data_IF_774222519730
#
_entry.id   IF_774222519730
#
_cell.length_a   1.000
_cell.length_b   1.000
_cell.length_c   1.000
_cell.angle_alpha   90.00
_cell.angle_beta   90.00
_cell.angle_gamma   90.00
#
_symmetry.space_group_name_H-M   'P 1'
#
loop_
_entity.id
_entity.type
_entity.pdbx_description
1 polymer ?
#
# COMPACT_ATOMS: atom_id res chain seq x y z
N UNK A 1 0.85 -12.16 29.59
CA UNK A 1 0.95 -11.29 28.36
C UNK A 1 1.62 -10.89 27.42
N UNK A 2 1.35 -11.01 26.00
CA UNK A 2 2.43 -11.01 24.93
C UNK A 2 3.02 -9.72 24.72
N UNK A 3 3.05 -8.40 25.90
CA UNK A 3 3.40 -7.22 25.54
C UNK A 3 2.65 -6.21 24.69
N UNK A 4 1.56 -7.05 23.94
CA UNK A 4 0.78 -5.77 23.13
C UNK A 4 0.30 -4.84 23.90
N UNK A 5 0.40 -3.83 23.07
CA UNK A 5 -0.06 -2.60 23.96
C UNK A 5 -1.99 -2.56 23.76
N UNK A 6 -2.17 -2.97 22.07
CA UNK A 6 -3.63 -3.27 21.93
C UNK A 6 -4.34 -4.15 22.09
N UNK A 7 -3.98 -5.07 22.79
CA UNK A 7 -4.24 -5.98 22.99
C UNK A 7 -5.82 -6.53 23.13
N UNK A 8 -6.50 -5.75 23.98
CA UNK A 8 -7.71 -6.06 24.45
C UNK A 8 -8.64 -5.85 22.60
N UNK A 9 -8.08 -4.30 22.06
CA UNK A 9 -8.97 -4.29 20.49
C UNK A 9 -9.01 -4.96 19.75
N UNK A 10 -7.45 -5.94 19.34
CA UNK A 10 -7.11 -6.82 18.33
C UNK A 10 -8.03 -7.90 19.12
N UNK A 11 -8.10 -8.07 20.47
CA UNK A 11 -9.14 -9.60 20.53
C UNK A 11 -10.50 -9.21 20.56
N UNK A 12 -11.40 -7.65 20.36
CA UNK A 12 -12.61 -7.87 19.95
C UNK A 12 -12.43 -8.04 18.69
N UNK A 13 -11.47 -7.30 18.20
CA UNK A 13 -11.65 -7.05 16.50
C UNK A 13 -12.00 -8.80 16.00
N UNK A 14 -10.86 -9.73 16.55
CA UNK A 14 -10.37 -11.04 15.78
C UNK A 14 -12.12 -11.82 15.84
N UNK A 15 -12.48 -11.55 17.89
CA UNK A 15 -13.39 -12.35 18.23
C UNK A 15 -14.94 -11.84 17.43
N UNK A 16 -15.20 -10.39 16.74
CA UNK A 16 -16.32 -10.09 15.93
C UNK A 16 -16.28 -10.63 14.47
N UNK A 17 -14.97 -10.50 14.00
CA UNK A 17 -14.85 -11.10 13.38
C UNK A 17 -15.06 -12.66 12.62
N UNK A 18 -14.67 -13.35 14.27
CA UNK A 18 -14.70 -14.66 14.21
C UNK A 18 -16.33 -15.06 14.66
N UNK A 19 -17.30 -14.46 14.68
CA UNK A 19 -18.41 -14.56 15.15
C UNK A 19 -19.52 -13.98 14.18
N UNK A 20 -19.00 -12.86 12.95
CA UNK A 20 -19.19 -12.12 11.84
C UNK A 20 -20.43 -11.40 12.56
N UNK A 21 -20.10 -10.59 13.74
CA UNK A 21 -20.82 -9.77 14.36
C UNK A 21 -20.10 -8.03 14.69
N UNK A 22 -21.13 -7.24 14.87
CA UNK A 22 -19.92 -5.89 15.11
C UNK A 22 -19.47 -6.24 16.06
N UNK A 23 -18.14 -5.26 16.75
CA UNK A 23 -17.95 -5.11 17.91
C UNK A 23 -18.58 -4.39 18.60
N UNK A 24 -19.66 -3.73 18.69
CA UNK A 24 -21.05 -2.94 19.03
C UNK A 24 -21.80 -3.72 19.68
N UNK A 25 -21.55 -5.25 19.22
CA UNK A 25 -22.48 -6.29 19.04
C UNK A 25 -21.95 -7.15 20.61
N UNK A 26 -20.86 -7.29 20.36
CA UNK A 26 -20.32 -7.70 21.47
C UNK A 26 -20.36 -7.55 22.92
N UNK A 27 -19.85 -5.88 22.90
CA UNK A 27 -20.20 -5.25 23.94
C UNK A 27 -21.72 -5.16 24.67
N UNK A 28 -22.77 -5.18 23.67
CA UNK A 28 -24.08 -5.25 24.05
C UNK A 28 -24.95 -6.78 24.73
N UNK A 29 -24.15 -7.71 24.40
CA UNK A 29 -24.20 -9.10 24.11
C UNK A 29 -22.96 -10.21 24.44
N UNK A 30 -22.16 -9.52 25.97
CA UNK A 30 -21.31 -9.82 26.43
C UNK A 30 -21.68 -11.42 27.35
N UNK A 31 -22.56 -11.38 27.75
CA UNK A 31 -23.34 -12.95 28.17
C UNK A 31 -23.98 -14.07 27.23
N UNK A 32 -24.02 -13.70 25.67
CA UNK A 32 -24.26 -14.54 25.03
C UNK A 32 -23.48 -15.77 25.06
N UNK A 33 -23.66 -17.16 25.18
CA UNK A 33 -22.85 -17.84 24.69
C UNK A 33 -22.36 -18.29 23.52
N UNK A 34 -20.95 -18.54 23.67
CA UNK A 34 -20.36 -19.10 22.07
C UNK A 34 -20.45 -20.61 21.99
N UNK A 35 -20.46 -20.70 20.45
CA UNK A 35 -20.71 -22.43 20.45
C UNK A 35 -19.42 -22.82 20.27
N UNK A 36 -19.10 -24.26 20.75
CA UNK A 36 -17.62 -24.68 20.79
C UNK A 36 -16.90 -24.47 20.01
N UNK A 37 -17.32 -24.65 18.46
CA UNK A 37 -16.34 -24.48 17.06
C UNK A 37 -16.07 -23.21 17.02
N UNK A 38 -16.29 -22.23 17.13
CA UNK A 38 -16.56 -20.80 17.19
C UNK A 38 -15.04 -20.31 18.01
N UNK A 39 -15.62 -21.16 19.61
CA UNK A 39 -14.66 -20.69 20.41
C UNK A 39 -13.56 -21.13 20.40
N UNK A 40 -12.98 -22.74 19.55
CA UNK A 40 -11.88 -23.12 18.96
C UNK A 40 -11.25 -22.03 18.14
N UNK A 41 -11.96 -21.77 16.85
CA UNK A 41 -11.65 -20.73 15.95
C UNK A 41 -10.83 -19.55 16.35
N UNK A 42 -11.86 -18.81 17.42
CA UNK A 42 -11.14 -17.98 18.23
C UNK A 42 -9.66 -17.89 18.79
N UNK A 43 -9.95 -18.74 19.61
CA UNK A 43 -8.66 -19.58 20.84
C UNK A 43 -7.40 -19.28 19.40
N UNK A 44 -7.73 -20.26 18.39
CA UNK A 44 -6.26 -20.42 17.44
C UNK A 44 -6.21 -19.28 16.73
N UNK A 45 -6.72 -18.40 16.76
CA UNK A 45 -6.60 -16.82 15.97
C UNK A 45 -6.08 -15.72 17.00
N UNK A 46 -6.33 -16.05 18.04
CA UNK A 46 -5.71 -15.29 19.33
C UNK A 46 -3.98 -15.81 19.71
N UNK A 47 -3.97 -17.22 19.58
CA UNK A 47 -2.77 -17.67 19.72
C UNK A 47 -2.07 -17.29 18.63
N UNK A 48 -2.45 -17.02 17.29
CA UNK A 48 -1.61 -16.42 16.32
C UNK A 48 -1.26 -14.84 16.76
N UNK A 49 -1.94 -14.34 16.84
CA UNK A 49 -1.68 -12.58 17.59
C UNK A 49 -0.96 -12.52 18.73
N UNK A 50 -0.32 -13.66 19.84
CA UNK A 50 -0.08 -14.19 20.72
C UNK A 50 1.63 -13.96 19.45
N UNK A 51 1.74 -14.71 18.98
CA UNK A 51 2.82 -15.05 18.05
C UNK A 51 3.47 -13.65 17.19
N UNK A 52 2.61 -12.72 17.72
CA UNK A 52 2.61 -11.18 16.72
C UNK A 52 2.31 -11.54 15.39
N UNK A 53 1.50 -12.32 15.36
CA UNK A 53 1.11 -11.88 13.31
C UNK A 53 0.05 -11.16 13.55
N UNK A 54 0.17 -9.90 12.42
CA UNK A 54 -0.88 -8.70 12.45
C UNK A 54 -2.37 -9.12 12.42
N UNK A 55 -2.87 -8.39 12.96
CA UNK A 55 -4.38 -9.16 13.27
C UNK A 55 -5.24 -8.64 11.83
N UNK A 56 -4.85 -7.82 10.82
CA UNK A 56 -5.17 -8.08 9.50
C UNK A 56 -4.96 -9.61 9.00
N UNK A 57 -3.79 -9.87 8.86
CA UNK A 57 -3.30 -11.30 8.68
C UNK A 57 -4.80 -12.36 8.95
N UNK A 58 -4.65 -12.05 10.16
CA UNK A 58 -5.29 -12.98 11.10
C UNK A 58 -7.10 -13.04 10.56
N UNK A 59 -7.36 -12.01 9.75
CA UNK A 59 -8.81 -11.88 9.65
C UNK A 59 -8.96 -11.35 8.19
N UNK A 60 -7.96 -11.76 7.15
CA UNK A 60 -7.80 -11.71 6.40
C UNK A 60 -8.08 -10.44 5.18
N UNK A 61 -7.97 -9.20 6.30
CA UNK A 61 -8.77 -7.72 5.42
C UNK A 61 -7.71 -6.81 5.78
N UNK A 62 -7.84 -5.86 5.31
CA UNK A 62 -7.83 -4.05 5.75
C UNK A 62 -8.55 -3.06 4.98
N UNK A 63 -9.20 -2.38 6.09
CA UNK A 63 -9.83 -1.10 5.35
C UNK A 63 -8.53 0.03 4.93
N UNK A 64 -9.21 0.78 3.89
CA UNK A 64 -7.74 1.42 2.79
C UNK A 64 -8.82 2.36 2.39
N UNK A 65 -8.66 3.66 2.79
CA UNK A 65 -9.65 4.66 1.99
C UNK A 65 -11.26 4.41 1.88
N UNK A 66 -11.48 4.06 3.34
CA UNK A 66 -13.27 3.65 3.50
C UNK A 66 -13.42 1.97 2.38
N UNK A 67 -12.92 1.27 1.97
CA UNK A 67 -12.93 0.23 1.41
C UNK A 67 -12.09 -0.86 1.63
N UNK A 68 -12.42 -2.26 1.77
CA UNK A 68 -12.09 -3.33 2.67
C UNK A 68 -11.18 -4.30 1.47
N UNK A 69 -9.69 -3.97 1.32
CA UNK A 69 -9.11 -4.74 1.01
C UNK A 69 -8.68 -6.07 1.20
N UNK A 70 -8.76 -7.47 0.82
CA UNK A 70 -8.26 -8.70 0.98
C UNK A 70 -6.69 -8.22 1.30
N UNK A 71 -6.02 -9.12 2.60
CA UNK A 71 -4.33 -8.97 2.49
C UNK A 71 -4.11 -10.43 2.76
N UNK A 72 -2.84 -10.83 2.85
CA UNK A 72 -1.86 -12.37 3.40
C UNK A 72 -0.68 -12.06 3.20
N UNK A 73 -0.08 -12.51 3.83
CA UNK A 73 1.57 -13.22 3.52
C UNK A 73 2.20 -12.41 2.73
N UNK A 74 1.73 -12.05 1.53
CA UNK A 74 2.02 -12.11 0.08
C UNK A 74 2.18 -10.74 -0.09
N UNK A 75 1.68 -9.88 0.68
CA UNK A 75 1.78 -8.10 0.55
C UNK A 75 1.38 -7.27 1.48
N UNK A 76 1.90 -6.33 1.66
CA UNK A 76 2.38 -5.12 2.79
C UNK A 76 1.10 -5.42 2.92
N UNK A 77 0.31 -4.97 4.25
CA UNK A 77 -0.81 -4.58 4.88
C UNK A 77 -0.87 -2.95 4.72
N UNK A 78 -1.75 -2.66 3.99
CA UNK A 78 -2.23 -1.09 3.92
C UNK A 78 -1.95 -0.28 4.89
N UNK A 79 -1.30 0.79 4.65
CA UNK A 79 -0.98 1.56 5.73
C UNK A 79 -2.02 3.02 5.65
N UNK A 80 -2.46 3.74 6.48
CA UNK A 80 -3.21 5.14 6.96
C UNK A 80 -2.57 6.25 6.49
N UNK A 81 -1.21 6.22 6.19
CA UNK A 81 -0.59 7.22 5.58
C UNK A 81 -0.32 7.10 4.31
N UNK A 82 -0.39 6.01 3.60
CA UNK A 82 -0.59 5.78 2.03
C UNK A 82 -1.85 6.71 1.63
N UNK A 83 -3.01 6.77 2.37
CA UNK A 83 -3.68 7.52 1.93
C UNK A 83 -3.56 8.86 1.38
N UNK A 84 -2.63 9.40 1.96
CA UNK A 84 -1.47 11.05 1.34
C UNK A 84 -1.78 10.75 0.05
N UNK A 85 -0.99 9.88 -0.46
CA UNK A 85 -0.85 9.47 -2.04
C UNK A 85 -2.30 9.59 -3.04
N UNK A 86 -3.18 9.43 -2.16
CA UNK A 86 -4.75 9.11 -3.37
C UNK A 86 -5.41 10.90 -2.93
N UNK A 87 -5.23 11.67 -1.55
CA UNK A 87 -5.36 12.71 -1.77
C UNK A 87 -4.15 13.45 -2.23
N UNK A 88 -3.24 13.73 -2.71
CA UNK A 88 -2.26 14.69 -3.32
C UNK A 88 -2.43 13.96 -4.61
N UNK A 89 -2.57 13.08 -5.05
CA UNK A 89 -3.31 12.33 -6.45
C UNK A 89 -4.79 13.61 -7.08
N UNK A 90 -5.48 13.48 -6.10
CA UNK A 90 -6.59 14.31 -6.06
C UNK A 90 -6.16 15.77 -6.38
N UNK A 91 -5.84 16.13 -5.61
CA UNK A 91 -5.22 17.67 -5.71
C UNK A 91 -4.48 18.15 -7.04
N UNK A 92 -3.77 17.48 -7.29
CA UNK A 92 -2.66 17.86 -8.20
C UNK A 92 -3.28 17.27 -9.51
N UNK A 93 -3.90 16.24 -9.64
CA UNK A 93 -4.38 15.59 -10.69
C UNK A 93 -5.71 16.06 -11.51
N UNK A 94 -6.50 16.53 -10.63
CA UNK A 94 -8.42 16.78 -10.75
C UNK A 94 -8.40 15.78 -11.44
N UNK A 95 -10.01 15.68 -11.75
CA UNK A 95 -10.94 15.06 -12.23
C UNK A 95 -10.55 15.02 -14.02
N UNK A 96 -9.80 15.47 -14.79
CA UNK A 96 -9.13 14.73 -16.03
C UNK A 96 -8.98 13.37 -15.86
N UNK A 97 -9.54 12.97 -17.27
CA UNK A 97 -8.92 11.25 -17.69
C UNK A 97 -6.98 11.11 -18.00
N UNK A 98 -6.51 9.84 -17.34
CA UNK A 98 -5.68 10.06 -17.84
C UNK A 98 -4.54 8.58 -17.60
N UNK A 99 -3.46 8.41 -17.82
CA UNK A 99 -3.28 6.66 -17.68
C UNK A 99 -2.13 6.96 -16.35
N UNK A 100 -2.80 6.08 -15.66
CA UNK A 100 -1.96 6.10 -14.29
C UNK A 100 -1.13 4.37 -14.05
N UNK A 101 -0.07 4.35 -13.73
CA UNK A 101 0.76 3.46 -13.42
C UNK A 101 0.64 3.15 -11.67
N UNK A 102 0.62 2.28 -11.19
CA UNK A 102 1.06 1.81 -9.55
C UNK A 102 2.03 0.36 -9.78
N UNK A 103 3.33 1.28 -9.11
CA UNK A 103 4.26 0.45 -9.08
C UNK A 103 4.67 -0.19 -8.01
N UNK A 104 4.96 -1.29 -7.83
CA UNK A 104 4.87 -1.87 -6.59
C UNK A 104 3.62 -2.18 -5.81
N UNK A 105 2.51 -2.66 -6.65
CA UNK A 105 1.21 -2.21 -6.21
C UNK A 105 0.42 -3.18 -4.71
N UNK A 106 1.27 -4.39 -4.17
CA UNK A 106 0.82 -4.81 -3.28
C UNK A 106 -0.57 -5.79 -3.70
N UNK A 107 -1.31 -5.11 -2.74
CA UNK A 107 -3.00 -5.12 -2.33
C UNK A 107 -3.08 -4.91 -3.78
N UNK A 108 -2.97 -4.04 -4.19
CA UNK A 108 -3.59 -2.97 -5.63
C UNK A 108 -3.84 -1.89 -4.81
N UNK A 109 -4.14 -1.25 -3.41
CA UNK A 109 -4.84 -0.47 -2.69
C UNK A 109 -5.02 0.70 -3.46
N UNK A 110 -3.38 1.29 -3.67
CA UNK A 110 -3.28 2.37 -4.29
C UNK A 110 -4.01 3.12 -5.64
N UNK A 111 -3.81 1.73 -6.49
CA UNK A 111 -3.93 2.17 -7.83
C UNK A 111 -5.54 1.76 -8.20
N UNK A 112 -6.10 0.46 -7.44
CA UNK A 112 -7.60 0.73 -6.99
C UNK A 112 -8.46 1.68 -6.60
N UNK A 113 -7.65 2.14 -5.38
CA UNK A 113 -8.53 3.15 -5.33
C UNK A 113 -8.91 4.43 -6.18
N UNK A 114 -7.56 4.79 -6.54
CA UNK A 114 -7.19 6.11 -7.86
C UNK A 114 -8.28 5.88 -9.06
N UNK A 115 -8.24 3.92 -9.37
CA UNK A 115 -9.62 4.01 -10.26
C UNK A 115 -10.59 4.30 -9.94
N UNK A 116 -11.14 4.09 -8.90
CA UNK A 116 -12.69 4.44 -8.25
C UNK A 116 -12.83 5.87 -7.71
N UNK A 117 -11.74 6.25 -7.72
CA UNK A 117 -11.77 8.05 -7.27
C UNK A 117 -11.72 8.71 -8.28
N UNK A 118 -11.15 8.95 -9.43
CA UNK A 118 -10.55 9.47 -10.45
C UNK A 118 -11.19 8.53 -11.47
N UNK A 119 -11.38 9.37 -12.85
CA UNK A 119 -11.37 8.72 -14.48
C UNK A 119 -10.46 8.63 -15.03
N UNK A 120 -8.98 7.58 -14.39
CA UNK A 120 -8.15 6.79 -14.92
C UNK A 120 -7.89 5.58 -15.42
N UNK A 121 -7.53 5.31 -16.86
CA UNK A 121 -7.10 3.99 -17.19
C UNK A 121 -5.51 3.66 -16.09
N UNK A 122 -6.05 2.45 -15.39
CA UNK A 122 -5.11 2.29 -13.96
C UNK A 122 -4.09 0.72 -14.78
N UNK A 123 -3.01 0.98 -14.32
CA UNK A 123 -2.41 -0.52 -14.78
C UNK A 123 -1.36 -0.41 -13.09
N UNK A 124 -1.68 -1.72 -12.80
CA UNK A 124 -1.26 -2.24 -11.37
C UNK A 124 -0.03 -2.74 -12.01
N UNK A 125 1.23 -2.32 -11.16
CA UNK A 125 2.55 -3.41 -11.55
C UNK A 125 2.96 -4.09 -10.07
N UNK A 126 3.75 -5.33 -10.43
CA UNK A 126 4.45 -5.59 -9.09
C UNK A 126 5.13 -6.92 -9.59
N UNK A 127 6.58 -7.25 -9.15
CA UNK A 127 7.58 -8.42 -8.89
C UNK A 127 6.90 -9.42 -8.58
N UNK A 128 6.23 -9.83 -7.71
CA UNK A 128 5.18 -10.87 -7.31
C UNK A 128 4.01 -11.31 -7.61
N UNK A 129 3.94 -12.37 -8.51
CA UNK A 129 2.63 -12.90 -9.03
C UNK A 129 1.58 -12.95 -7.93
N UNK A 130 2.17 -13.39 -6.90
CA UNK A 130 1.40 -13.92 -5.49
C UNK A 130 0.63 -12.00 -4.92
N UNK A 131 1.25 -11.11 -5.28
CA UNK A 131 0.47 -9.74 -4.90
C UNK A 131 -0.02 -9.52 -6.03
N UNK A 132 0.35 -9.34 -7.19
CA UNK A 132 -0.65 -9.59 -8.45
C UNK A 132 -2.07 -10.42 -8.25
N UNK A 133 -2.29 -11.45 -7.69
CA UNK A 133 -3.26 -12.48 -7.51
C UNK A 133 -4.04 -11.56 -6.35
N UNK A 134 -3.46 -11.34 -5.06
CA UNK A 134 -3.90 -10.64 -4.51
C UNK A 134 -5.12 -9.13 -4.77
N UNK A 135 -3.90 -8.32 -5.93
CA UNK A 135 -4.65 -7.21 -6.36
C UNK A 135 -5.25 -7.43 -7.18
N UNK A 136 -5.60 -8.67 -8.04
CA UNK A 136 -6.83 -8.85 -9.13
C UNK A 136 -8.32 -9.25 -8.26
N UNK A 137 -7.90 -9.97 -7.18
CA UNK A 137 -8.90 -10.85 -6.26
C UNK A 137 -9.69 -9.41 -5.80
N UNK A 138 -8.51 -8.54 -5.08
CA UNK A 138 -9.27 -6.96 -4.54
C UNK A 138 -9.85 -6.30 -6.02
N UNK A 139 -9.67 -6.05 -7.08
CA UNK A 139 -9.83 -5.56 -8.21
C UNK A 139 -11.19 -6.16 -8.34
N UNK A 140 -11.42 -7.19 -8.64
CA UNK A 140 -12.93 -8.04 -8.76
C UNK A 140 -13.78 -7.59 -7.52
N UNK A 141 -13.34 -7.33 -6.56
CA UNK A 141 -14.41 -8.04 -5.22
C UNK A 141 -14.81 -6.41 -5.35
N UNK A 142 -13.91 -5.12 -5.36
CA UNK A 142 -14.70 -3.69 -5.53
C UNK A 142 -15.16 -3.04 -6.87
N UNK A 143 -15.29 -4.20 -8.43
CA UNK A 143 -15.42 -3.66 -9.66
C UNK A 143 -14.73 -2.61 -9.96
N UNK A 144 -13.66 -2.46 -9.83
CA UNK A 144 -12.24 -1.86 -9.88
C UNK A 144 -11.58 -2.48 -11.99
N UNK A 145 -12.39 -1.86 -12.85
CA UNK A 145 -11.11 -2.22 -13.94
C UNK A 145 -10.05 -1.56 -14.32
N UNK A 146 -9.56 -2.71 -14.05
CA UNK A 146 -7.80 -2.50 -14.16
C UNK A 146 -6.71 -3.40 -14.83
N UNK A 147 -5.59 -3.17 -15.23
CA UNK A 147 -5.20 -3.96 -16.16
C UNK A 147 -3.50 -4.29 -14.72
N UNK A 148 -3.21 -5.85 -15.21
CA UNK A 148 -2.42 -6.11 -13.95
C UNK A 148 -1.21 -6.69 -14.80
N UNK A 149 0.33 -6.13 -14.25
CA UNK A 149 1.38 -6.57 -15.52
C UNK A 149 2.76 -6.86 -14.38
N UNK A 150 2.92 -8.34 -14.59
CA UNK A 150 4.19 -8.06 -13.57
C UNK A 150 5.53 -7.54 -14.58
N UNK A 151 6.36 -6.89 -13.42
CA UNK A 151 7.53 -6.20 -14.00
C UNK A 151 8.35 -5.83 -12.96
N UNK A 152 9.69 -5.74 -12.67
CA UNK A 152 10.41 -5.19 -11.88
C UNK A 152 10.61 -3.73 -11.84
N UNK A 153 9.55 -2.91 -11.04
CA UNK A 153 9.68 -1.51 -11.12
C UNK A 153 8.53 -1.26 -12.73
N UNK A 154 9.25 -0.69 -13.96
CA UNK A 154 8.78 -0.30 -15.31
C UNK A 154 9.79 -1.10 -16.25
N UNK A 155 11.09 -2.16 -15.96
CA UNK A 155 11.62 -2.71 -17.02
C UNK A 155 10.65 -3.52 -17.96
N UNK A 156 10.31 -4.10 -17.59
CA UNK A 156 8.47 -4.93 -18.80
C UNK A 156 7.24 -3.96 -19.37
N UNK A 157 7.44 -2.39 -18.35
CA UNK A 157 6.00 -1.97 -18.89
C UNK A 157 6.63 -1.25 -20.03
N UNK A 158 5.54 -1.03 -20.87
CA UNK A 158 5.45 -0.43 -22.55
C UNK A 158 4.90 0.94 -22.43
N UNK A 159 4.84 1.93 -23.31
CA UNK A 159 4.34 2.84 -23.26
C UNK A 159 4.45 3.84 -22.50
N UNK A 160 3.42 5.20 -22.09
CA UNK A 160 3.68 6.57 -21.02
C UNK A 160 2.79 6.69 -20.50
N UNK A 161 2.82 7.22 -19.35
CA UNK A 161 1.66 7.36 -18.27
C UNK A 161 1.59 8.90 -17.94
N UNK A 162 0.77 9.61 -17.78
CA UNK A 162 0.37 10.72 -17.08
C UNK A 162 0.85 10.89 -15.69
N UNK A 163 1.02 9.32 -14.82
CA UNK A 163 0.56 9.67 -13.48
C UNK A 163 1.59 8.57 -13.23
N UNK A 164 2.30 8.62 -12.57
CA UNK A 164 3.23 7.18 -11.48
C UNK A 164 3.29 7.13 -10.36
N UNK A 165 2.36 6.29 -9.64
CA UNK A 165 2.01 6.40 -8.06
C UNK A 165 3.08 5.28 -7.54
N UNK A 166 3.57 5.09 -6.68
CA UNK A 166 4.53 4.05 -5.58
C UNK A 166 4.31 4.20 -4.33
N UNK A 167 4.06 2.92 -3.47
CA UNK A 167 4.79 2.57 -2.26
C UNK A 167 5.70 1.91 -2.32
N UNK A 168 6.69 1.94 -2.23
CA UNK A 168 7.71 1.32 -2.77
C UNK A 168 8.39 0.78 -1.12
N UNK A 169 9.43 -0.03 -0.88
CA UNK A 169 9.81 -0.46 0.21
C UNK A 169 11.09 0.80 0.42
N UNK A 170 11.05 0.95 1.67
CA UNK A 170 11.87 2.35 1.61
C UNK A 170 12.50 2.22 3.00
N UNK A 171 12.52 0.89 4.06
CA UNK A 171 12.50 0.98 5.24
C UNK A 171 14.10 0.41 4.80
N UNK A 172 14.85 0.90 5.75
CA UNK A 172 16.41 0.47 6.06
C UNK A 172 16.27 -0.47 6.97
N UNK A 173 17.19 -1.66 6.89
CA UNK A 173 17.17 -2.79 7.94
C UNK A 173 17.61 -2.46 9.13
N UNK A 174 18.80 -1.22 8.88
CA UNK A 174 18.90 -0.75 10.84
C UNK A 174 17.93 -0.30 11.44
N UNK A 175 16.79 0.41 11.16
CA UNK A 175 15.98 0.80 11.37
C UNK A 175 15.33 0.10 12.63
N UNK A 176 14.67 0.61 14.08
CA UNK A 176 13.93 -0.01 14.94
C UNK A 176 12.18 -0.56 14.49
N UNK A 177 11.80 -1.43 14.29
CA UNK A 177 10.49 -2.12 14.05
C UNK A 177 9.53 -3.05 14.73
N UNK A 178 8.27 -2.63 14.68
CA UNK A 178 7.63 -3.45 15.51
C UNK A 178 7.87 -4.78 15.17
N UNK A 179 7.58 -6.25 16.42
CA UNK A 179 7.46 -7.57 16.15
C UNK A 179 7.02 -7.75 14.80
N UNK A 180 5.36 -7.75 14.43
CA UNK A 180 4.45 -8.02 13.50
C UNK A 180 4.84 -7.44 12.36
N UNK A 181 6.24 -6.67 12.00
CA UNK A 181 6.43 -6.12 10.58
C UNK A 181 7.35 -7.50 10.19
N UNK A 182 7.66 -8.61 11.04
CA UNK A 182 8.59 -9.55 10.79
C UNK A 182 7.30 -10.83 10.25
N UNK A 183 6.41 -10.62 10.04
CA UNK A 183 5.35 -11.15 9.51
C UNK A 183 4.94 -10.78 8.01
N UNK A 184 5.42 -9.58 7.51
CA UNK A 184 5.25 -9.02 6.57
C UNK A 184 5.99 -9.88 5.36
N UNK A 185 5.84 -9.23 4.48
CA UNK A 185 7.08 -9.87 3.05
C UNK A 185 8.24 -9.11 3.26
N UNK A 186 9.77 -9.62 3.60
CA UNK A 186 10.82 -8.94 3.25
C UNK A 186 10.80 -7.89 2.26
N UNK A 187 10.68 -8.16 1.10
CA UNK A 187 10.64 -7.63 -0.38
C UNK A 187 9.33 -6.34 -0.25
N UNK A 188 8.62 -6.46 0.41
CA UNK A 188 7.59 -5.44 0.73
C UNK A 188 8.15 -4.12 1.60
N UNK A 189 9.13 -4.37 2.22
CA UNK A 189 9.63 -3.31 3.00
C UNK A 189 10.68 -3.06 3.53
N UNK A 190 12.09 -3.78 2.58
CA UNK A 190 13.49 -3.68 3.04
C UNK A 190 13.81 -3.64 1.60
N UNK A 191 14.79 -1.84 1.34
CA UNK A 191 15.73 -1.46 0.32
C UNK A 191 16.69 -1.30 0.51
N UNK A 192 17.44 -1.56 0.06
CA UNK A 192 19.85 -1.26 0.38
C UNK A 192 19.09 0.25 -0.07
N UNK A 193 20.96 0.64 0.49
CA UNK A 193 21.04 2.01 0.16
C UNK A 193 20.10 2.67 1.51
N UNK A 194 20.46 2.91 2.02
CA UNK A 194 19.77 3.16 3.83
C UNK A 194 17.56 3.40 2.99
N UNK A 195 17.61 2.15 2.35
CA UNK A 195 16.10 2.10 2.11
C UNK A 195 15.68 3.44 0.82
N UNK A 196 16.61 3.70 -0.31
CA UNK A 196 16.35 4.59 -1.20
C UNK A 196 16.53 3.75 -2.66
N UNK A 197 17.55 2.52 -2.35
CA UNK A 197 17.76 2.24 -3.81
C UNK A 197 16.59 2.04 -5.09
N UNK A 198 15.50 1.51 -4.39
CA UNK A 198 14.28 1.08 -5.34
C UNK A 198 13.73 2.06 -5.83
N UNK A 199 13.53 3.79 -5.02
CA UNK A 199 13.10 4.99 -5.24
C UNK A 199 13.49 5.43 -6.35
N UNK A 200 15.06 5.34 -6.18
CA UNK A 200 16.23 6.12 -6.87
C UNK A 200 16.31 5.29 -8.31
N UNK A 201 16.28 3.99 -8.50
CA UNK A 201 16.00 3.40 -9.58
C UNK A 201 14.35 3.44 -10.46
N UNK A 202 13.40 3.61 -9.70
CA UNK A 202 12.10 4.32 -9.73
C UNK A 202 12.10 5.32 -10.88
N UNK A 203 13.00 6.53 -9.84
CA UNK A 203 13.36 7.66 -10.49
C UNK A 203 14.20 7.71 -12.30
N UNK A 204 15.00 7.31 -11.99
CA UNK A 204 15.64 6.59 -13.68
C UNK A 204 14.79 6.31 -14.79
N UNK A 205 13.71 5.38 -14.33
CA UNK A 205 12.88 5.11 -14.96
C UNK A 205 11.62 5.84 -16.00
N UNK A 206 11.71 6.74 -14.75
CA UNK A 206 10.64 7.99 -15.35
C UNK A 206 10.82 8.80 -16.31
N UNK A 207 11.97 9.17 -17.00
CA UNK A 207 12.31 9.69 -18.46
C UNK A 207 11.72 9.15 -19.32
N UNK A 208 11.16 7.76 -19.76
CA UNK A 208 10.83 7.13 -20.94
C UNK A 208 9.30 6.42 -20.38
N UNK A 209 8.84 6.92 -18.76
CA UNK A 209 7.88 6.09 -18.87
C UNK A 209 6.10 7.13 -18.33
N UNK A 210 7.31 8.42 -17.69
CA UNK A 210 5.99 9.64 -17.87
C UNK A 210 5.96 10.78 -18.73
N UNK A 211 4.78 10.80 -18.66
CA UNK A 211 4.26 12.24 -19.99
C UNK A 211 5.33 13.18 -19.78
N UNK A 212 5.55 14.41 -20.21
CA UNK A 212 5.91 15.88 -20.21
C UNK A 212 4.85 16.53 -19.32
N UNK A 213 5.11 16.85 -17.81
CA UNK A 213 3.75 17.42 -17.13
C UNK A 213 3.26 16.55 -16.48
N UNK A 214 3.82 15.19 -16.33
CA UNK A 214 2.77 14.23 -15.70
C UNK A 214 3.93 14.38 -14.27
N UNK A 215 2.75 13.63 -13.19
CA UNK A 215 3.14 13.31 -11.91
C UNK A 215 4.16 12.12 -11.57
N UNK A 216 5.15 11.92 -10.69
CA UNK A 216 5.46 11.03 -9.92
C UNK A 216 4.97 11.45 -8.35
N UNK A 217 4.55 10.54 -7.86
CA UNK A 217 3.94 10.62 -6.70
C UNK A 217 4.36 8.99 -5.45
N UNK A 218 5.40 9.80 -4.43
CA UNK A 218 6.08 8.66 -4.12
C UNK A 218 6.11 8.53 -2.48
N UNK A 219 6.04 7.65 -1.75
CA UNK A 219 5.95 7.40 -0.27
C UNK A 219 7.10 6.98 0.05
N UNK A 220 7.85 7.88 0.91
CA UNK A 220 9.32 7.41 1.70
C UNK A 220 9.10 8.47 3.27
N UNK A 221 10.07 7.83 3.80
CA UNK A 221 10.12 8.78 5.33
C UNK A 221 10.65 10.46 5.33
N UNK A 222 10.17 10.85 5.59
CA UNK A 222 10.42 12.11 5.50
C UNK A 222 12.07 12.64 5.95
N UNK A 223 13.55 11.43 6.49
CA UNK A 223 14.34 11.79 6.80
C UNK A 223 15.03 11.22 5.22
N UNK A 224 14.11 10.94 4.30
CA UNK A 224 14.83 10.81 2.84
C UNK A 224 14.95 11.88 1.96
N UNK A 225 13.79 12.56 2.42
CA UNK A 225 13.01 13.34 0.88
C UNK A 225 13.57 14.50 0.58
N UNK A 226 15.06 14.84 1.54
CA UNK A 226 16.31 15.48 0.75
C UNK A 226 16.66 14.80 -0.50
N UNK A 227 16.89 14.00 -0.23
CA UNK A 227 18.16 13.15 -0.69
C UNK A 227 17.76 12.68 -2.22
N UNK A 228 16.12 12.33 -1.98
CA UNK A 228 15.00 12.11 -3.23
C UNK A 228 14.83 13.37 -4.24
N UNK A 229 14.77 14.45 -3.29
CA UNK A 229 14.56 15.69 -4.16
C UNK A 229 15.34 16.00 -4.79
N UNK A 230 17.00 16.28 -4.72
CA UNK A 230 18.17 16.11 -5.26
C UNK A 230 17.96 15.36 -5.97
N UNK A 231 18.04 13.69 -5.93
CA UNK A 231 17.60 13.13 -7.09
C UNK A 231 17.04 13.21 -8.28
N UNK A 232 15.82 13.49 -7.75
CA UNK A 232 15.12 13.84 -8.84
C UNK A 232 15.01 14.80 -9.56
N UNK A 233 15.54 16.14 -8.96
CA UNK A 233 15.47 16.92 -9.57
C UNK A 233 16.61 17.15 -10.57
N UNK A 234 18.08 16.61 -10.65
CA UNK A 234 18.86 16.10 -11.46
C UNK A 234 18.21 15.16 -12.67
N UNK A 235 17.14 14.59 -12.98
CA UNK A 235 16.31 13.63 -13.71
C UNK A 235 14.91 14.32 -14.48
N UNK A 236 15.06 16.39 -14.29
CA UNK A 236 13.93 16.96 -14.79
C UNK A 236 12.48 16.40 -14.38
N UNK A 237 13.11 16.31 -13.17
CA UNK A 237 11.50 16.49 -11.77
C UNK A 237 11.80 17.28 -11.41
N UNK A 238 10.95 17.88 -11.20
CA UNK A 238 10.41 19.05 -10.13
C UNK A 238 9.27 19.14 -8.85
N UNK A 239 10.11 19.25 -7.58
CA UNK A 239 9.21 18.79 -6.73
C UNK A 239 7.95 19.68 -6.70
N UNK A 240 6.92 19.35 -6.17
CA UNK A 240 5.40 20.31 -6.50
C UNK A 240 5.08 20.18 -5.04
N UNK A 241 4.87 19.08 -4.57
CA UNK A 241 4.78 19.47 -2.86
C UNK A 241 5.26 18.14 -1.73
N UNK A 242 5.21 18.07 -0.59
CA UNK A 242 5.77 16.92 0.55
C UNK A 242 4.32 16.95 1.62
N UNK A 243 3.88 15.90 1.57
CA UNK A 243 2.68 16.06 2.93
C UNK A 243 2.91 14.58 3.27
N UNK A 244 3.71 15.04 4.95
CA UNK A 244 4.23 13.52 5.60
C UNK A 244 4.96 12.82 4.81
N UNK A 245 4.28 11.88 4.54
CA UNK A 245 5.03 10.83 3.90
C UNK A 245 4.81 10.41 2.48
N UNK A 246 4.26 11.49 2.09
CA UNK A 246 3.93 11.48 0.32
C UNK A 246 5.00 12.85 0.01
N UNK A 247 5.43 12.58 -1.49
CA UNK A 247 6.11 13.45 -2.56
C UNK A 247 5.73 13.06 -3.38
N UNK A 248 5.40 14.84 -4.22
CA UNK A 248 5.16 14.96 -5.29
C UNK A 248 5.71 15.83 -6.11
N UNK A 249 6.51 14.57 -7.13
CA UNK A 249 6.62 15.31 -8.60
C UNK A 249 6.09 15.87 -9.77
N UNK A 250 6.89 17.07 -10.36
CA UNK A 250 6.17 16.96 -11.90
C UNK A 250 7.62 17.10 -12.66
N UNK A 251 7.05 16.16 -14.39
CA UNK A 251 8.23 16.07 -15.11
C UNK A 251 8.58 17.57 -15.76
N UNK A 252 9.26 18.06 -15.92
CA UNK A 252 9.89 19.38 -16.34
C UNK A 252 9.90 19.16 -18.01
N UNK A 253 9.47 20.13 -18.60
CA UNK A 253 9.82 20.04 -20.03
C UNK A 253 10.66 19.95 -20.16
N UNK A 254 11.77 19.12 -20.95
CA UNK A 254 13.12 19.43 -21.68
C UNK A 254 12.98 20.58 -22.75
N UNK A 255 13.67 21.54 -22.26
CA UNK A 255 13.51 22.70 -23.61
C UNK A 255 15.05 21.67 -24.35
N UNK A 256 14.28 21.53 -25.54
CA UNK A 256 15.15 21.04 -26.75
C UNK A 256 15.97 22.17 -27.24
#
# INVERSE_FOLDING_TARGET
MAGIPSALLDAEVILAHTLRKSRTYLHAHGEEPIDARRLEIANARLDLRKDRVPVAYIIGHKEFYGRTFKVNPSVLIPRPESEALIENLKKHWGEKPGKLIDVGTGSGCLGITARLELPLEVTLTDTSRHALTVAQENAKSLNADVALQQSNLLEDVTGVFDIIVANLPYVSRAWERSPETGHEPALALFADDEGLALIMRLIDQTGSHLKNQGLLILEADPAQHMAIGDYAKNRGLSQAAIDGYCLVFSKTNQST
#
